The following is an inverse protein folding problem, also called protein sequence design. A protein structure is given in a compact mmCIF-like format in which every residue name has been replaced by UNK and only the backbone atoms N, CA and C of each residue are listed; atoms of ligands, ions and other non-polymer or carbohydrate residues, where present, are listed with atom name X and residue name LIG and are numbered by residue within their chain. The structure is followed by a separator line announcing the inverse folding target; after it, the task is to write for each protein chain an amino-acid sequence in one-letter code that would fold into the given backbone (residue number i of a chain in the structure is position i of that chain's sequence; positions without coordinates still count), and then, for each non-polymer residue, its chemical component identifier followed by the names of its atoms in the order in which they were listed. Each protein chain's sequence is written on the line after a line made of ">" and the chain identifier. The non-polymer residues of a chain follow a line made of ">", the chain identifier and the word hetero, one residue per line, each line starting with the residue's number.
data_IF_981099848833
#
_entry.id   IF_981099848833
#
_cell.length_a   1.000
_cell.length_b   1.000
_cell.length_c   1.000
_cell.angle_alpha   90.00
_cell.angle_beta   90.00
_cell.angle_gamma   90.00
#
_symmetry.space_group_name_H-M   'P 1'
#
loop_
_entity.id
_entity.type
_entity.pdbx_description
1 polymer ?
#
# COMPACT_ATOMS: atom_id res chain seq x y z
N UNK A 1 -52.10 -14.57 -34.92
CA UNK A 1 -51.73 -13.29 -33.59
C UNK A 1 -50.22 -12.90 -33.87
N UNK A 2 -50.01 -11.94 -34.27
CA UNK A 2 -48.20 -12.27 -34.55
C UNK A 2 -48.00 -10.57 -33.45
N UNK A 3 -46.93 -11.72 -32.29
CA UNK A 3 -47.12 -10.23 -31.42
C UNK A 3 -44.28 -10.39 -31.67
N UNK A 4 -44.53 -9.35 -32.16
CA UNK A 4 -43.39 -9.41 -32.11
C UNK A 4 -42.86 -9.13 -30.15
N UNK A 5 -41.31 -9.07 -30.48
CA UNK A 5 -40.51 -7.80 -30.05
C UNK A 5 -39.42 -8.15 -30.90
N UNK A 6 -39.03 -6.00 -31.46
CA UNK A 6 -38.06 -5.46 -31.29
C UNK A 6 -37.09 -5.66 -31.24
N UNK A 7 -36.12 -5.33 -32.59
CA UNK A 7 -34.84 -4.97 -33.30
C UNK A 7 -34.43 -3.69 -32.09
N UNK A 8 -33.18 -3.64 -31.05
CA UNK A 8 -32.66 -2.68 -30.63
C UNK A 8 -31.43 -3.28 -31.12
N UNK A 9 -31.41 -2.32 -31.99
CA UNK A 9 -29.97 -2.16 -32.69
C UNK A 9 -29.41 -0.90 -32.51
N UNK A 10 -28.25 -0.67 -31.72
CA UNK A 10 -27.47 0.47 -31.53
C UNK A 10 -26.82 0.88 -30.11
N UNK A 11 -27.10 0.75 -29.27
CA UNK A 11 -26.33 1.48 -27.98
C UNK A 11 -25.21 -0.07 -26.96
N UNK A 12 -25.32 -1.12 -27.29
CA UNK A 12 -24.69 -2.14 -26.51
C UNK A 12 -23.02 -2.25 -27.24
N UNK A 13 -22.57 -1.49 -27.55
CA UNK A 13 -21.11 -1.29 -28.14
C UNK A 13 -20.03 -0.84 -27.89
N UNK A 14 -20.34 0.57 -26.97
CA UNK A 14 -19.69 1.33 -26.54
C UNK A 14 -19.61 0.70 -24.84
N UNK A 15 -20.68 0.97 -23.96
CA UNK A 15 -20.59 0.44 -22.64
C UNK A 15 -19.80 -0.90 -22.58
N UNK A 16 -20.11 -2.29 -23.80
CA UNK A 16 -19.17 -3.17 -23.23
C UNK A 16 -17.61 -2.80 -23.55
N UNK A 17 -17.14 -1.90 -24.47
CA UNK A 17 -15.65 -1.46 -24.51
C UNK A 17 -15.09 -0.98 -23.34
N UNK A 18 -16.31 0.19 -22.83
CA UNK A 18 -16.00 0.80 -21.53
C UNK A 18 -15.56 0.24 -20.36
N UNK A 19 -16.34 -1.20 -19.97
CA UNK A 19 -16.55 -2.34 -19.00
C UNK A 19 -15.39 -3.10 -19.51
N UNK A 20 -14.88 -3.60 -20.73
CA UNK A 20 -13.40 -4.26 -20.39
C UNK A 20 -12.27 -3.73 -20.21
N UNK A 21 -12.48 -1.97 -20.83
CA UNK A 21 -11.01 -1.64 -20.32
C UNK A 21 -10.79 -1.29 -18.96
N UNK A 22 -11.57 -0.77 -18.18
CA UNK A 22 -11.76 -0.63 -16.57
C UNK A 22 -11.17 -2.13 -16.11
N UNK A 23 -12.07 -3.82 -16.65
CA UNK A 23 -11.70 -4.76 -16.47
C UNK A 23 -10.00 -5.35 -16.47
N UNK A 24 -9.73 -4.75 -17.68
CA UNK A 24 -8.27 -4.78 -18.32
C UNK A 24 -7.12 -4.11 -17.13
N UNK A 25 -7.72 -2.77 -16.91
CA UNK A 25 -7.09 -1.95 -15.98
C UNK A 25 -6.39 -2.71 -14.66
N UNK A 26 -8.13 -2.99 -14.12
CA UNK A 26 -7.98 -3.49 -12.93
C UNK A 26 -7.05 -5.53 -12.59
N UNK A 27 -7.52 -5.76 -13.79
CA UNK A 27 -6.33 -6.94 -14.16
C UNK A 27 -4.75 -6.61 -14.21
N UNK A 28 -4.47 -5.64 -14.86
CA UNK A 28 -3.30 -5.28 -15.33
C UNK A 28 -2.50 -4.61 -14.05
N UNK A 29 -2.88 -4.12 -12.67
CA UNK A 29 -2.96 -3.89 -11.62
C UNK A 29 -2.47 -5.20 -10.52
N UNK A 30 -3.65 -5.93 -10.97
CA UNK A 30 -3.13 -6.96 -10.14
C UNK A 30 -2.01 -8.16 -10.64
N UNK A 31 -1.77 -8.09 -11.76
CA UNK A 31 -0.80 -8.62 -12.25
C UNK A 31 0.70 -7.89 -12.44
N UNK A 32 0.97 -6.92 -12.04
CA UNK A 32 2.02 -6.26 -12.22
C UNK A 32 2.48 -6.01 -10.11
N UNK A 33 1.30 -6.30 -9.54
CA UNK A 33 1.27 -6.46 -8.23
C UNK A 33 2.18 -7.90 -7.96
N UNK A 34 1.64 -8.75 -8.42
CA UNK A 34 2.02 -10.25 -8.68
C UNK A 34 3.97 -10.26 -8.98
N UNK A 35 3.49 -9.30 -10.05
CA UNK A 35 5.55 -9.41 -10.92
C UNK A 35 5.82 -8.99 -9.96
N UNK A 36 6.05 -7.78 -9.31
CA UNK A 36 6.75 -7.27 -8.27
C UNK A 36 7.13 -8.07 -7.52
N UNK A 37 6.83 -8.92 -6.92
CA UNK A 37 7.24 -10.24 -5.70
C UNK A 37 7.95 -10.87 -6.21
N UNK A 38 8.26 -10.90 -7.82
CA UNK A 38 8.48 -12.52 -8.52
C UNK A 38 10.39 -11.60 -8.58
N UNK A 39 11.75 -12.23 -8.37
CA UNK A 39 12.78 -12.15 -8.69
C UNK A 39 12.98 -12.10 -9.98
N UNK A 40 12.36 -11.26 -10.44
CA UNK A 40 12.19 -10.52 -12.26
C UNK A 40 13.05 -9.45 -13.03
N UNK A 41 14.05 -9.12 -13.36
CA UNK A 41 13.91 -8.18 -14.30
C UNK A 41 13.21 -7.52 -14.71
N UNK A 42 13.34 -6.08 -14.68
CA UNK A 42 11.85 -4.87 -15.01
C UNK A 42 11.42 -5.07 -16.39
N UNK A 43 11.85 -5.29 -17.00
CA UNK A 43 11.93 -5.32 -18.54
C UNK A 43 10.95 -6.69 -18.87
N UNK A 44 11.61 -7.63 -18.08
CA UNK A 44 10.97 -9.03 -18.10
C UNK A 44 9.25 -9.26 -17.61
N UNK A 45 9.37 -8.16 -16.47
CA UNK A 45 7.81 -8.27 -16.25
C UNK A 45 6.93 -7.19 -17.18
N UNK A 46 7.62 -6.23 -17.62
CA UNK A 46 6.86 -5.76 -18.15
C UNK A 46 6.09 -6.35 -19.50
N UNK A 47 7.17 -7.25 -20.15
CA UNK A 47 6.61 -7.40 -21.06
C UNK A 47 5.53 -9.04 -21.20
N UNK A 48 5.92 -9.72 -19.76
CA UNK A 48 4.74 -10.37 -19.22
C UNK A 48 3.76 -9.44 -19.19
N UNK A 49 3.57 -8.25 -18.62
CA UNK A 49 2.23 -8.21 -18.57
C UNK A 49 1.72 -7.38 -19.37
N UNK A 50 2.04 -7.09 -20.09
CA UNK A 50 1.77 -6.82 -22.08
C UNK A 50 1.09 -7.88 -22.43
N UNK A 51 2.10 -9.25 -22.70
CA UNK A 51 1.76 -10.43 -23.10
C UNK A 51 0.40 -10.91 -22.80
N UNK A 52 0.14 -11.03 -21.37
CA UNK A 52 -0.60 -11.38 -20.56
C UNK A 52 -2.01 -10.35 -21.03
N UNK A 53 -2.30 -8.90 -21.19
CA UNK A 53 -3.27 -8.26 -21.19
C UNK A 53 -3.89 -8.65 -22.94
N UNK A 54 -2.55 -8.35 -23.56
CA UNK A 54 -2.75 -8.02 -25.14
C UNK A 54 -3.90 -9.82 -25.24
N UNK A 55 -3.51 -11.03 -24.77
CA UNK A 55 -3.77 -12.34 -25.20
C UNK A 55 -5.44 -12.22 -24.45
N UNK A 56 -5.78 -11.27 -23.18
CA UNK A 56 -6.72 -11.27 -22.72
C UNK A 56 -7.36 -10.36 -23.69
N UNK A 57 -7.14 -9.64 -24.17
CA UNK A 57 -8.09 -8.59 -24.96
C UNK A 57 -8.34 -9.11 -26.00
N UNK A 58 -7.78 -9.84 -26.97
CA UNK A 58 -7.64 -10.84 -28.13
C UNK A 58 -9.10 -11.96 -27.81
N UNK A 59 -9.45 -12.31 -26.65
CA UNK A 59 -10.28 -13.35 -26.08
C UNK A 59 -10.83 -12.48 -24.82
N UNK A 60 -11.64 -11.94 -24.62
CA UNK A 60 -12.28 -11.44 -23.81
C UNK A 60 -13.47 -12.66 -22.78
N UNK A 61 -13.65 -13.76 -23.62
CA UNK A 61 -14.65 -14.82 -23.04
C UNK A 61 -15.75 -14.24 -22.13
N UNK A 62 -15.49 -15.06 -20.89
CA UNK A 62 -16.55 -14.77 -19.35
C UNK A 62 -15.66 -13.77 -18.58
N UNK A 63 -16.26 -12.38 -18.76
CA UNK A 63 -16.09 -11.53 -18.28
C UNK A 63 -15.86 -11.35 -16.62
N UNK A 64 -16.83 -12.24 -16.07
CA UNK A 64 -16.92 -12.76 -14.58
C UNK A 64 -15.38 -13.33 -14.05
N UNK A 65 -14.58 -14.30 -14.91
CA UNK A 65 -13.62 -15.10 -14.48
C UNK A 65 -12.58 -14.74 -15.48
N UNK A 66 -12.48 -13.30 -15.40
CA UNK A 66 -11.44 -12.82 -16.30
C UNK A 66 -10.17 -12.98 -15.56
N UNK A 67 -10.15 -12.21 -14.08
CA UNK A 67 -9.11 -12.21 -12.82
C UNK A 67 -8.50 -13.80 -12.97
N UNK A 68 -8.91 -14.82 -12.90
CA UNK A 68 -8.87 -16.58 -12.97
C UNK A 68 -8.15 -16.87 -14.17
N UNK A 69 -8.58 -16.25 -15.31
CA UNK A 69 -8.02 -16.77 -16.48
C UNK A 69 -6.95 -16.16 -16.81
N UNK A 70 -6.91 -14.39 -16.47
CA UNK A 70 -5.41 -13.76 -16.44
C UNK A 70 -4.59 -14.17 -15.55
N UNK A 71 -4.87 -14.80 -14.58
CA UNK A 71 -3.87 -15.29 -13.73
C UNK A 71 -3.06 -16.43 -14.35
N UNK A 72 -4.25 -17.12 -14.78
CA UNK A 72 -4.03 -18.89 -15.65
C UNK A 72 -2.95 -18.59 -17.21
N UNK A 73 -3.40 -17.61 -17.63
CA UNK A 73 -2.16 -16.95 -18.86
C UNK A 73 -0.73 -16.42 -18.21
N UNK A 74 -0.63 -16.25 -17.40
CA UNK A 74 0.22 -15.83 -16.73
C UNK A 74 1.53 -16.75 -16.35
N UNK A 75 0.58 -18.03 -15.44
CA UNK A 75 1.51 -18.95 -15.24
C UNK A 75 1.60 -20.04 -15.79
N UNK A 76 0.74 -20.09 -17.45
CA UNK A 76 1.17 -20.76 -18.34
C UNK A 76 2.36 -19.74 -19.27
N UNK A 77 2.41 -18.61 -19.33
CA UNK A 77 3.43 -17.61 -19.25
C UNK A 77 5.12 -17.93 -19.03
N UNK A 78 4.97 -18.01 -17.85
CA UNK A 78 5.86 -18.23 -16.90
C UNK A 78 6.69 -19.43 -17.10
N UNK A 79 5.58 -20.43 -17.06
CA UNK A 79 5.69 -21.79 -17.32
C UNK A 79 7.03 -22.05 -18.66
N UNK A 80 6.67 -21.30 -19.24
CA UNK A 80 7.35 -22.02 -20.94
C UNK A 80 8.41 -21.05 -20.75
N UNK A 81 9.26 -19.67 -20.51
CA UNK A 81 9.24 -18.71 -20.66
C UNK A 81 11.23 -19.56 -19.85
N UNK A 82 10.93 -21.06 -19.05
CA UNK A 82 12.26 -21.59 -18.85
C UNK A 82 13.47 -20.09 -17.94
N UNK A 83 12.60 -19.46 -16.83
CA UNK A 83 13.18 -18.04 -16.35
C UNK A 83 14.54 -18.81 -15.85
N UNK A 84 15.40 -18.53 -16.66
CA UNK A 84 17.10 -18.03 -15.71
C UNK A 84 16.81 -17.25 -14.49
N UNK A 85 16.72 -17.99 -13.44
CA UNK A 85 16.42 -17.58 -12.05
C UNK A 85 17.64 -17.58 -11.72
N UNK A 86 18.69 -16.39 -12.11
CA UNK A 86 20.11 -16.77 -11.75
C UNK A 86 20.09 -16.35 -9.90
N UNK A 87 20.76 -17.36 -9.51
CA UNK A 87 20.15 -17.83 -8.08
C UNK A 87 20.64 -16.45 -7.23
N UNK A 88 19.54 -15.28 -7.06
CA UNK A 88 19.54 -14.78 -5.84
C UNK A 88 20.16 -15.64 -4.66
N UNK A 89 21.43 -15.97 -4.17
CA UNK A 89 21.70 -16.47 -3.05
C UNK A 89 20.81 -15.82 -1.93
N UNK A 90 19.43 -16.89 -1.48
CA UNK A 90 18.73 -16.89 -0.74
C UNK A 90 19.76 -16.83 0.79
N UNK A 91 19.78 -15.86 1.82
CA UNK A 91 20.85 -15.74 2.71
C UNK A 91 20.12 -17.22 3.37
N UNK A 92 20.84 -18.05 3.97
CA UNK A 92 21.18 -19.23 4.21
C UNK A 92 20.45 -19.55 5.87
N UNK A 93 19.22 -20.35 5.11
CA UNK A 93 18.26 -20.68 6.36
C UNK A 93 18.38 -21.23 7.75
N UNK A 94 19.21 -19.90 8.51
CA UNK A 94 19.83 -20.55 10.08
C UNK A 94 18.39 -20.73 10.87
N UNK A 95 18.43 -21.93 10.92
CA UNK A 95 17.37 -22.38 11.83
C UNK A 95 18.00 -22.11 13.33
N UNK A 96 18.31 -20.41 14.02
CA UNK A 96 18.68 -20.51 15.59
C UNK A 96 17.40 -20.57 16.08
N UNK A 97 17.34 -21.62 16.92
CA UNK A 97 15.94 -20.62 18.33
C UNK A 97 16.53 -19.75 18.10
N UNK A 98 14.81 -19.31 17.81
CA UNK A 98 14.29 -18.11 18.11
C UNK A 98 14.80 -17.50 20.11
N UNK A 99 16.05 -16.51 20.12
CA UNK A 99 15.71 -16.19 21.61
C UNK A 99 14.81 -15.32 21.66
N UNK A 100 14.19 -14.83 22.60
CA UNK A 100 12.80 -14.21 22.66
C UNK A 100 13.55 -12.39 22.69
N UNK A 101 14.52 -12.93 23.72
CA UNK A 101 15.81 -11.59 24.25
C UNK A 101 16.12 -11.03 22.77
N UNK A 102 16.33 -11.67 21.93
CA UNK A 102 16.92 -10.51 21.01
C UNK A 102 15.94 -10.06 19.73
N UNK A 103 14.17 -10.94 19.90
CA UNK A 103 13.22 -9.81 19.66
C UNK A 103 12.92 -8.49 20.13
N UNK A 104 13.62 -7.91 21.23
CA UNK A 104 13.53 -6.61 21.70
C UNK A 104 14.92 -6.09 21.45
N UNK A 105 16.32 -6.62 20.69
CA UNK A 105 16.95 -6.07 19.68
C UNK A 105 17.13 -5.43 18.36
N UNK A 106 15.54 -5.64 17.79
CA UNK A 106 15.89 -5.12 16.65
C UNK A 106 16.36 -3.45 16.88
N UNK A 107 16.93 -3.45 15.75
CA UNK A 107 17.84 -2.21 15.56
C UNK A 107 16.88 -0.83 15.96
N UNK A 108 15.62 -1.03 14.73
CA UNK A 108 14.34 0.21 14.24
C UNK A 108 13.76 0.40 15.74
N UNK A 109 13.51 -0.56 16.80
CA UNK A 109 12.91 -0.42 18.13
C UNK A 109 13.80 0.27 19.08
N UNK A 110 14.91 -0.42 18.98
CA UNK A 110 15.85 0.58 19.53
C UNK A 110 16.23 2.14 19.23
N UNK A 111 16.20 2.45 18.00
CA UNK A 111 16.04 3.61 17.62
C UNK A 111 14.81 4.80 17.88
N UNK A 112 13.57 3.92 17.79
CA UNK A 112 12.94 4.05 18.25
C UNK A 112 12.15 4.84 19.49
N UNK A 113 12.80 3.97 20.67
CA UNK A 113 12.71 4.22 21.98
C UNK A 113 13.73 5.28 22.17
N UNK A 114 14.74 5.53 21.53
CA UNK A 114 16.01 6.31 21.59
C UNK A 114 15.89 8.05 21.15
N UNK A 115 14.45 7.55 20.41
CA UNK A 115 13.97 9.41 19.63
C UNK A 115 12.87 9.66 20.73
N UNK A 116 11.93 8.53 20.81
CA UNK A 116 10.47 8.99 21.20
C UNK A 116 10.61 8.80 22.56
N UNK A 117 11.13 7.99 23.28
CA UNK A 117 11.62 8.34 25.09
C UNK A 117 11.92 9.58 25.53
N UNK A 118 12.95 10.24 25.40
CA UNK A 118 13.02 11.66 25.59
C UNK A 118 11.66 13.10 24.63
N UNK A 119 11.33 12.58 23.59
CA UNK A 119 10.37 13.51 23.37
C UNK A 119 9.13 13.30 24.38
N UNK A 120 8.96 11.93 24.54
CA UNK A 120 7.28 11.60 25.80
C UNK A 120 8.29 12.53 26.83
N UNK A 121 8.78 12.04 27.34
CA UNK A 121 9.23 12.09 28.46
C UNK A 121 9.58 14.07 28.45
N UNK A 122 9.78 15.16 27.59
CA UNK A 122 9.60 16.58 27.80
C UNK A 122 8.48 16.90 27.56
N UNK A 123 7.47 16.35 26.64
CA UNK A 123 5.88 16.80 26.58
C UNK A 123 5.14 15.87 28.17
N UNK A 124 5.57 15.51 28.21
CA UNK A 124 5.29 14.85 29.70
C UNK A 124 5.86 16.20 30.65
N UNK A 125 7.07 16.40 31.28
CA UNK A 125 7.09 17.52 31.92
C UNK A 125 7.06 18.69 31.47
N UNK A 126 6.28 19.04 30.22
CA UNK A 126 5.65 20.44 29.95
C UNK A 126 4.33 20.30 30.55
N UNK A 127 3.68 19.28 30.01
CA UNK A 127 2.03 18.92 30.79
C UNK A 127 1.90 18.67 32.57
N UNK A 128 3.02 18.48 32.94
CA UNK A 128 2.79 18.34 34.01
C UNK A 128 3.29 19.88 34.97
N UNK A 129 2.24 20.46 35.21
CA UNK A 129 1.39 21.16 36.06
C UNK A 129 3.05 22.69 36.20
N UNK A 130 4.13 22.03 36.83
CA UNK A 130 4.62 23.17 37.02
C UNK A 130 5.28 24.04 36.35
N UNK A 131 4.85 24.12 35.01
CA UNK A 131 5.57 25.40 34.08
C UNK A 131 4.03 26.12 33.97
N UNK A 132 3.00 25.38 33.62
CA UNK A 132 1.91 26.13 33.48
C UNK A 132 1.45 26.89 34.55
N UNK A 133 1.69 26.23 35.38
CA UNK A 133 1.31 27.09 37.19
C UNK A 133 2.49 28.51 37.17
N UNK A 134 3.91 28.10 36.63
CA UNK A 134 4.61 29.21 37.02
C UNK A 134 4.42 30.45 35.40
N UNK A 135 3.96 30.14 34.94
CA UNK A 135 3.18 30.95 33.27
C UNK A 135 1.79 31.66 34.21
N UNK A 136 1.11 30.54 34.86
CA UNK A 136 -0.23 31.77 35.40
C UNK A 136 -0.01 32.46 36.38
N UNK A 137 0.82 32.03 37.20
CA UNK A 137 1.56 32.77 38.43
C UNK A 137 2.06 33.86 37.95
N UNK A 138 2.97 34.28 36.86
CA UNK A 138 3.78 35.33 36.38
C UNK A 138 2.57 36.14 35.61
N UNK A 139 1.91 35.36 34.95
CA UNK A 139 0.48 36.40 34.20
C UNK A 139 -0.43 37.39 35.60
N UNK A 140 -0.59 36.17 36.74
CA UNK A 140 -0.84 37.10 37.74
C UNK A 140 -1.10 37.98 38.48
N UNK A 141 0.55 37.97 39.06
CA UNK A 141 0.95 38.87 39.05
C UNK A 141 1.73 39.87 38.17
N UNK A 142 1.55 39.90 36.68
CA UNK A 142 1.98 40.83 35.86
C UNK A 142 0.56 41.30 36.06
N UNK A 143 -0.61 41.31 36.00
CA UNK A 143 -2.68 41.44 35.94
C UNK A 143 -2.60 42.73 37.04
N UNK A 144 -1.87 41.70 38.73
CA UNK A 144 -1.78 42.29 39.71
C UNK A 144 -1.02 43.92 39.53
N UNK A 145 0.13 43.81 38.97
CA UNK A 145 1.31 44.88 38.55
C UNK A 145 0.40 46.06 37.72
N UNK A 146 -0.53 45.40 36.96
CA UNK A 146 -1.12 46.27 36.23
C UNK A 146 -2.48 47.40 36.69
N UNK A 147 -3.12 46.15 37.41
CA UNK A 147 -4.23 47.30 38.22
C UNK A 147 -3.56 47.73 39.89
N UNK A 148 -2.41 47.37 40.36
CA UNK A 148 -2.02 48.34 41.37
C UNK A 148 -1.55 49.55 40.82
N UNK A 149 -0.91 49.99 39.53
CA UNK A 149 -0.35 51.06 39.11
C UNK A 149 -1.71 52.32 38.74
N UNK A 150 -2.41 51.94 39.03
CA UNK A 150 -3.45 52.46 38.88
C UNK A 150 -3.97 53.39 40.03
N UNK A 151 -3.61 52.65 40.97
CA UNK A 151 -4.17 53.54 42.56
C UNK A 151 -3.10 54.64 42.65
N UNK A 152 -3.96 55.71 42.95
CA UNK A 152 -2.86 57.01 43.75
C UNK A 152 -2.49 57.34 44.68
#
# INVERSE_FOLDING_TARGET
>A
MISRPFSDTGVHGEASSAELEARLESVGRRISMYLRHLPLPERVRHELALETLHLLASDPGDMTRIEARSMRILYSRLRERKLDMAAMPAPPLSRSHMKPEEMDRRPWVRAMLRIWRPAYSFSAQIMNTAYADMVLYALLLAGLYALGADQP
#
